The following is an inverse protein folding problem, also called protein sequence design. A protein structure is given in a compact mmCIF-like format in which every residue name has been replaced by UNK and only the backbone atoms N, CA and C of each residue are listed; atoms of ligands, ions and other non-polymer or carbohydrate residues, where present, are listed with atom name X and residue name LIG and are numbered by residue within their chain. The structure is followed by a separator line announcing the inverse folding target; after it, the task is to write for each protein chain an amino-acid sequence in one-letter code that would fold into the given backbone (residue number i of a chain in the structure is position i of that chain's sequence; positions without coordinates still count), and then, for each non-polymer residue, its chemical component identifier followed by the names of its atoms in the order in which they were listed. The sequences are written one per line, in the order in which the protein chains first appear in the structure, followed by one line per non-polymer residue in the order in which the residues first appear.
data_IF_429893784796
#
_entry.id   IF_429893784796
#
_cell.length_a   1.000
_cell.length_b   1.000
_cell.length_c   1.000
_cell.angle_alpha   90.00
_cell.angle_beta   90.00
_cell.angle_gamma   90.00
#
_symmetry.space_group_name_H-M   'P 1'
#
loop_
_entity.id
_entity.type
_entity.pdbx_description
1 polymer ?
#
# COMPACT_ATOMS: atom_id res chain seq x y z
N UNK A 1 -58.37 6.74 44.98
CA UNK A 1 -57.65 7.16 43.62
C UNK A 1 -56.70 5.72 43.23
N UNK A 2 -56.89 5.14 42.10
CA UNK A 2 -55.95 4.74 41.72
C UNK A 2 -55.02 3.10 41.88
N UNK A 3 -55.91 1.95 41.80
CA UNK A 3 -55.38 1.31 40.30
C UNK A 3 -53.88 0.31 40.50
N UNK A 4 -53.70 -0.92 40.99
CA UNK A 4 -53.68 -1.77 40.34
C UNK A 4 -52.36 -1.95 39.07
N UNK A 5 -51.28 -2.93 38.93
CA UNK A 5 -50.62 -4.09 38.32
C UNK A 5 -49.44 -4.66 39.16
N UNK A 6 -49.74 -5.80 39.19
CA UNK A 6 -49.46 -6.91 37.84
C UNK A 6 -47.83 -6.22 37.25
N UNK A 7 -47.18 -7.67 37.41
CA UNK A 7 -46.06 -8.79 37.32
C UNK A 7 -44.25 -8.13 36.70
N UNK A 8 -43.81 -9.22 37.76
CA UNK A 8 -42.60 -9.18 37.51
C UNK A 8 -42.22 -9.63 36.24
N UNK A 9 -41.30 -8.86 34.83
CA UNK A 9 -40.38 -9.32 34.23
C UNK A 9 -38.96 -8.58 34.50
N UNK A 10 -37.77 -9.03 34.07
CA UNK A 10 -37.34 -9.34 33.12
C UNK A 10 -35.83 -10.07 33.31
N UNK A 11 -36.05 -11.11 32.51
CA UNK A 11 -34.38 -12.21 32.21
C UNK A 11 -33.20 -10.86 32.27
N UNK A 12 -32.16 -11.30 33.44
CA UNK A 12 -31.39 -10.39 33.06
C UNK A 12 -30.16 -11.02 31.83
N UNK A 13 -30.18 -10.32 30.81
CA UNK A 13 -29.17 -11.03 29.60
C UNK A 13 -27.71 -9.93 30.25
N UNK A 14 -27.06 -10.31 30.38
CA UNK A 14 -25.51 -9.91 30.37
C UNK A 14 -24.89 -9.37 29.14
N UNK A 15 -25.05 -7.41 29.02
CA UNK A 15 -24.59 -7.08 27.79
C UNK A 15 -22.60 -6.91 27.98
N UNK A 16 -22.01 -7.91 27.66
CA UNK A 16 -20.52 -8.21 27.20
C UNK A 16 -20.15 -6.56 26.46
N UNK A 17 -19.76 -5.46 27.47
CA UNK A 17 -19.04 -4.85 26.61
C UNK A 17 -17.76 -4.77 26.55
N UNK A 18 -17.25 -5.28 24.92
CA UNK A 18 -16.29 -4.84 24.57
C UNK A 18 -15.87 -3.51 23.72
N UNK A 19 -14.69 -3.11 25.13
CA UNK A 19 -14.01 -1.88 24.43
C UNK A 19 -13.62 -1.77 23.36
N UNK A 20 -13.72 -0.32 22.36
CA UNK A 20 -12.87 -0.53 21.35
C UNK A 20 -11.51 -0.20 21.34
N UNK A 21 -10.65 -0.95 21.14
CA UNK A 21 -9.04 -1.46 20.49
C UNK A 21 -9.01 -0.46 19.78
N UNK A 22 -8.10 0.89 20.07
CA UNK A 22 -7.55 1.99 19.28
C UNK A 22 -6.92 0.82 17.75
N UNK A 23 -7.63 1.40 17.43
CA UNK A 23 -6.30 0.86 15.63
C UNK A 23 -6.08 2.54 15.26
N UNK A 24 -4.46 2.36 15.47
CA UNK A 24 -3.53 2.68 15.24
C UNK A 24 -4.07 3.71 13.82
N UNK A 25 -4.16 4.69 13.25
CA UNK A 25 -4.60 5.33 11.75
C UNK A 25 -3.45 4.70 10.83
N UNK A 26 -3.41 3.90 10.34
CA UNK A 26 -2.89 3.43 9.11
C UNK A 26 -3.53 4.74 7.76
N UNK A 27 -2.51 5.69 7.71
CA UNK A 27 -3.08 6.94 7.20
C UNK A 27 -3.08 6.22 5.57
N UNK A 28 -4.38 5.74 5.28
CA UNK A 28 -4.97 5.80 3.77
C UNK A 28 -5.11 7.07 3.03
N UNK A 29 -3.58 7.23 1.94
CA UNK A 29 -3.56 8.70 1.92
C UNK A 29 -4.71 8.80 0.99
N UNK A 30 -6.05 9.78 1.55
CA UNK A 30 -6.65 10.56 0.70
C UNK A 30 -5.98 11.32 -0.28
N UNK A 31 -5.70 10.44 -1.51
CA UNK A 31 -5.27 11.50 -2.64
C UNK A 31 -6.15 12.45 -3.19
N UNK A 32 -6.48 13.42 -1.99
CA UNK A 32 -7.01 14.88 -2.17
C UNK A 32 -6.06 16.10 -2.38
N UNK A 33 -4.94 15.50 -2.93
CA UNK A 33 -3.79 16.56 -2.93
C UNK A 33 -4.30 17.76 -3.69
N UNK A 34 -4.51 18.73 -3.23
CA UNK A 34 -4.56 19.82 -4.52
C UNK A 34 -3.16 20.51 -4.48
N UNK A 35 -2.48 19.85 -5.32
CA UNK A 35 -1.63 20.56 -6.17
C UNK A 35 -2.08 21.58 -6.90
N UNK A 36 -1.46 22.90 -6.46
CA UNK A 36 -1.56 24.38 -6.06
C UNK A 36 -2.19 24.58 -8.34
N UNK A 37 -3.44 24.67 -7.77
CA UNK A 37 -4.56 25.40 -8.21
C UNK A 37 -3.82 27.44 -8.50
N UNK A 38 -3.18 27.44 -9.58
CA UNK A 38 -3.03 28.82 -9.80
C UNK A 38 -4.10 29.63 -10.31
N UNK A 39 -4.44 30.96 -9.37
CA UNK A 39 -5.67 31.50 -10.10
C UNK A 39 -4.65 31.92 -11.45
N UNK A 40 -5.11 32.36 -12.35
CA UNK A 40 -4.66 32.82 -13.88
C UNK A 40 -4.20 34.68 -13.59
N UNK A 41 -3.22 34.72 -12.93
CA UNK A 41 -2.52 35.89 -12.63
C UNK A 41 -1.39 36.32 -13.57
N UNK A 42 -1.46 37.58 -13.98
CA UNK A 42 -0.55 37.93 -14.51
C UNK A 42 0.95 37.82 -13.89
N UNK A 43 2.05 36.73 -14.11
CA UNK A 43 3.01 36.64 -13.26
C UNK A 43 4.47 37.19 -14.26
N UNK A 44 4.79 38.13 -14.39
CA UNK A 44 5.77 38.84 -15.56
C UNK A 44 7.46 38.68 -14.72
N UNK A 45 7.22 37.63 -14.27
CA UNK A 45 8.81 36.82 -14.12
C UNK A 45 9.51 35.90 -15.04
N UNK A 46 9.88 36.49 -16.20
CA UNK A 46 10.94 35.80 -16.91
C UNK A 46 12.04 35.04 -16.35
N UNK A 47 11.88 33.60 -16.51
CA UNK A 47 13.06 32.47 -16.50
C UNK A 47 12.49 32.02 -17.63
N UNK A 48 13.44 31.19 -18.46
CA UNK A 48 13.42 30.23 -19.41
C UNK A 48 13.65 29.11 -19.19
N UNK A 49 12.16 28.68 -18.46
CA UNK A 49 11.65 27.63 -18.10
C UNK A 49 11.24 26.05 -19.43
N UNK A 50 12.32 25.50 -19.50
CA UNK A 50 12.02 24.20 -19.87
C UNK A 50 11.31 23.30 -19.00
N UNK A 51 10.51 22.55 -19.26
CA UNK A 51 10.12 21.48 -18.41
C UNK A 51 11.47 20.54 -18.43
N UNK A 52 12.37 20.04 -17.61
CA UNK A 52 13.13 19.49 -17.18
C UNK A 52 13.54 19.19 -16.26
N UNK A 53 12.60 17.02 -16.26
CA UNK A 53 13.02 16.34 -14.95
C UNK A 53 14.22 15.75 -14.86
N UNK A 54 14.94 16.08 -13.47
CA UNK A 54 16.02 15.77 -13.38
C UNK A 54 15.55 14.35 -12.51
N UNK A 55 16.65 13.33 -12.76
CA UNK A 55 16.51 11.86 -12.72
C UNK A 55 17.83 11.76 -12.28
N UNK A 56 19.22 12.31 -11.76
CA UNK A 56 20.34 11.87 -11.89
C UNK A 56 20.57 11.19 -10.80
N UNK A 57 21.29 10.09 -11.16
CA UNK A 57 21.56 9.07 -10.26
C UNK A 57 20.60 8.22 -10.01
N UNK A 58 19.28 8.00 -10.69
CA UNK A 58 18.50 7.16 -10.52
C UNK A 58 18.87 5.78 -11.19
N UNK A 59 19.56 6.43 -12.35
CA UNK A 59 19.54 5.09 -13.82
C UNK A 59 21.45 4.61 -13.68
N UNK A 60 21.71 4.86 -12.23
CA UNK A 60 23.55 3.99 -12.24
C UNK A 60 23.66 2.79 -12.14
N UNK A 61 22.35 1.84 -11.63
CA UNK A 61 22.00 1.16 -11.27
C UNK A 61 22.11 -0.27 -12.02
N UNK A 62 21.68 -0.12 -13.80
CA UNK A 62 21.60 -1.17 -14.14
C UNK A 62 21.90 -1.15 -15.82
N UNK A 63 21.77 -2.77 -16.45
CA UNK A 63 21.96 -2.83 -18.10
C UNK A 63 20.89 -2.32 -18.71
N UNK A 64 21.36 -2.18 -19.93
CA UNK A 64 20.17 -1.49 -20.80
C UNK A 64 18.66 -1.91 -20.83
N UNK A 65 18.44 -2.96 -20.31
CA UNK A 65 16.97 -3.34 -19.92
C UNK A 65 16.00 -2.26 -19.01
N UNK A 66 16.56 -1.85 -18.06
CA UNK A 66 16.57 -1.19 -16.71
C UNK A 66 16.11 0.24 -16.79
N UNK A 67 16.34 0.62 -17.89
CA UNK A 67 16.41 2.38 -17.78
C UNK A 67 14.80 2.53 -18.31
N UNK A 68 13.97 2.25 -17.57
CA UNK A 68 12.18 2.79 -18.01
C UNK A 68 11.82 3.19 -17.21
N UNK A 69 11.54 4.98 -17.83
CA UNK A 69 11.13 6.08 -17.26
C UNK A 69 9.55 5.76 -17.34
N UNK A 70 8.81 5.83 -16.32
CA UNK A 70 7.04 5.68 -16.26
C UNK A 70 6.85 7.25 -16.18
N UNK A 71 5.92 7.59 -17.04
CA UNK A 71 5.58 9.31 -17.13
C UNK A 71 4.17 9.22 -17.27
N UNK A 72 3.71 9.94 -15.89
CA UNK A 72 2.32 10.15 -15.68
C UNK A 72 2.02 11.63 -15.49
N UNK A 73 0.94 11.89 -15.80
CA UNK A 73 -0.24 13.30 -15.21
C UNK A 73 -0.62 13.31 -14.76
N UNK A 74 -1.25 14.89 -14.16
CA UNK A 74 -2.53 15.07 -12.77
C UNK A 74 -2.93 15.99 -13.48
N UNK A 75 -2.87 16.81 -14.61
CA UNK A 75 -3.29 17.74 -15.27
C UNK A 75 -4.71 18.05 -15.57
N UNK A 76 -5.68 19.19 -15.00
CA UNK A 76 -6.90 19.58 -15.00
C UNK A 76 -7.15 20.71 -15.51
N UNK A 77 -8.14 20.72 -15.97
CA UNK A 77 -8.50 22.08 -16.64
C UNK A 77 -10.36 21.68 -16.40
N UNK A 78 -10.22 23.03 -15.73
CA UNK A 78 -11.84 23.74 -15.49
C UNK A 78 -12.14 24.48 -15.75
N UNK A 79 -13.54 24.09 -16.78
CA UNK A 79 -14.21 25.28 -17.56
C UNK A 79 -14.69 26.36 -16.66
N UNK A 80 -15.00 27.80 -17.14
CA UNK A 80 -15.41 28.66 -16.46
C UNK A 80 -16.72 28.62 -16.13
N UNK A 81 -17.00 29.59 -14.90
CA UNK A 81 -18.45 29.37 -14.74
C UNK A 81 -18.95 30.54 -15.15
N UNK A 82 -20.15 30.62 -15.90
CA UNK A 82 -20.95 31.72 -16.53
C UNK A 82 -22.48 31.64 -15.52
N UNK A 83 -22.86 32.88 -15.34
CA UNK A 83 -24.43 33.77 -15.38
C UNK A 83 -25.03 33.13 -16.58
N UNK A 84 -26.31 33.25 -16.02
CA UNK A 84 -27.51 33.59 -17.31
C UNK A 84 -27.34 34.56 -18.44
N UNK A 85 -26.84 35.80 -17.92
CA UNK A 85 -25.95 36.57 -18.86
C UNK A 85 -24.91 36.21 -19.60
N UNK A 86 -24.24 35.39 -19.46
CA UNK A 86 -23.19 34.65 -19.85
C UNK A 86 -21.82 35.33 -19.59
N UNK A 87 -21.62 36.01 -18.44
CA UNK A 87 -21.00 36.93 -17.67
C UNK A 87 -20.29 35.66 -16.84
N UNK A 88 -18.54 35.95 -16.67
CA UNK A 88 -17.90 34.69 -15.95
C UNK A 88 -17.80 35.52 -14.63
N UNK A 89 -18.28 34.60 -13.90
CA UNK A 89 -18.06 34.52 -12.33
C UNK A 89 -17.15 33.85 -11.47
N UNK A 90 -16.72 33.04 -12.35
CA UNK A 90 -15.11 32.47 -12.15
C UNK A 90 -14.71 31.88 -13.10
N UNK A 91 -13.06 32.33 -13.37
CA UNK A 91 -12.57 31.91 -14.56
C UNK A 91 -12.51 30.21 -14.43
N UNK A 92 -11.57 29.94 -15.96
CA UNK A 92 -11.42 28.57 -15.61
C UNK A 92 -10.16 28.27 -15.00
N UNK A 93 -9.66 27.67 -14.98
CA UNK A 93 -8.18 27.04 -14.84
C UNK A 93 -7.49 25.68 -15.15
N UNK A 94 -6.47 25.88 -14.65
CA UNK A 94 -5.45 25.43 -15.73
C UNK A 94 -4.27 24.65 -15.20
N UNK A 95 -4.21 23.04 -14.53
CA UNK A 95 -2.89 23.13 -13.41
C UNK A 95 -2.85 21.85 -13.57
N UNK A 96 -1.79 21.27 -12.20
CA UNK A 96 -0.77 20.14 -12.36
C UNK A 96 -0.05 19.92 -12.99
N UNK A 97 0.64 18.39 -12.84
CA UNK A 97 2.08 18.21 -12.83
C UNK A 97 2.35 17.30 -13.61
N UNK A 98 3.77 17.11 -14.44
CA UNK A 98 3.85 16.15 -15.26
C UNK A 98 4.67 15.17 -13.96
N UNK A 99 4.67 14.11 -14.06
CA UNK A 99 5.38 13.47 -13.23
C UNK A 99 6.53 12.18 -14.08
N UNK A 100 8.17 11.97 -13.28
CA UNK A 100 8.39 10.65 -14.22
C UNK A 100 8.91 9.67 -13.00
N UNK A 101 9.03 8.72 -13.43
CA UNK A 101 9.54 7.68 -12.34
C UNK A 101 10.65 7.29 -12.41
N UNK A 102 11.26 7.16 -11.84
CA UNK A 102 13.01 6.12 -12.50
C UNK A 102 13.60 5.14 -11.34
N UNK A 103 13.35 4.00 -10.80
CA UNK A 103 14.14 3.40 -9.94
C UNK A 103 13.42 3.62 -8.34
N UNK A 104 12.57 3.70 -8.52
CA UNK A 104 11.81 4.22 -7.07
C UNK A 104 11.69 5.86 -6.86
N UNK A 105 13.02 6.38 -7.78
CA UNK A 105 13.13 8.31 -7.75
C UNK A 105 11.81 8.42 -8.95
N UNK A 106 11.17 9.69 -7.99
CA UNK A 106 9.86 10.79 -8.80
C UNK A 106 10.29 11.71 -8.67
N UNK A 107 10.54 12.73 -9.38
CA UNK A 107 10.61 13.94 -9.93
C UNK A 107 9.23 14.55 -10.52
N UNK A 108 8.71 15.80 -10.45
CA UNK A 108 7.78 16.31 -11.19
C UNK A 108 8.25 17.90 -11.74
N UNK A 109 6.90 18.34 -12.37
CA UNK A 109 7.07 19.41 -12.89
C UNK A 109 6.17 20.12 -13.51
N UNK A 110 5.30 21.12 -12.36
CA UNK A 110 4.35 22.05 -12.53
C UNK A 110 3.89 22.53 -14.21
N UNK A 111 2.62 22.52 -14.14
CA UNK A 111 2.25 22.96 -15.90
C UNK A 111 2.29 24.62 -15.41
N UNK A 112 2.44 25.46 -14.18
CA UNK A 112 2.89 26.72 -13.86
C UNK A 112 4.64 26.80 -14.37
N UNK A 113 5.53 26.21 -13.99
CA UNK A 113 6.56 26.27 -14.54
C UNK A 113 6.77 26.24 -15.64
N UNK A 114 6.15 25.52 -16.46
CA UNK A 114 5.95 25.27 -17.93
C UNK A 114 5.48 26.14 -18.92
N UNK A 115 4.84 27.12 -18.00
CA UNK A 115 3.77 27.65 -18.81
C UNK A 115 4.46 28.41 -20.37
N UNK A 116 5.67 29.15 -20.37
CA UNK A 116 5.77 29.48 -21.77
C UNK A 116 5.96 28.23 -22.96
N UNK A 117 6.13 27.45 -21.94
CA UNK A 117 6.11 26.25 -23.35
C UNK A 117 4.80 25.12 -23.50
N UNK A 118 3.61 25.10 -22.35
CA UNK A 118 2.05 25.22 -22.72
C UNK A 118 1.46 25.75 -23.70
N UNK A 119 0.99 25.15 -24.50
CA UNK A 119 -0.22 25.46 -25.24
C UNK A 119 -1.16 24.28 -24.83
N UNK A 120 -2.49 25.05 -24.51
CA UNK A 120 -3.71 24.37 -24.57
C UNK A 120 -4.81 24.82 -26.18
N UNK A 121 -4.82 23.81 -27.15
CA UNK A 121 -6.20 24.16 -28.32
C UNK A 121 -7.07 23.24 -28.45
N UNK A 122 -7.91 23.20 -29.42
CA UNK A 122 -9.26 22.28 -30.09
C UNK A 122 -8.29 21.20 -30.01
N UNK A 123 -9.29 19.94 -30.30
CA UNK A 123 -8.35 18.36 -30.67
C UNK A 123 -7.77 18.67 -32.07
N UNK A 124 -8.30 19.45 -32.99
CA UNK A 124 -7.83 19.30 -34.35
C UNK A 124 -6.51 20.39 -34.30
N UNK A 125 -5.82 21.39 -33.05
CA UNK A 125 -4.62 21.99 -33.44
C UNK A 125 -5.32 23.17 -33.69
N UNK A 126 -6.51 23.82 -34.39
CA UNK A 126 -6.54 25.05 -35.24
C UNK A 126 -6.81 25.92 -34.47
N UNK A 127 -7.56 26.24 -32.84
CA UNK A 127 -7.69 27.19 -32.18
C UNK A 127 -6.98 27.41 -30.59
N UNK A 128 -6.22 28.14 -30.52
CA UNK A 128 -5.52 27.81 -29.56
C UNK A 128 -6.60 29.00 -28.53
N UNK A 129 -6.63 27.97 -26.76
CA UNK A 129 -6.56 29.11 -25.94
C UNK A 129 -6.00 29.07 -24.63
N UNK A 130 -4.47 28.57 -24.76
CA UNK A 130 -3.53 28.78 -24.06
C UNK A 130 -2.31 28.75 -24.41
N UNK A 131 -1.76 29.61 -24.91
CA UNK A 131 0.12 29.71 -25.78
C UNK A 131 0.68 30.88 -25.44
N UNK A 132 1.72 30.73 -25.40
CA UNK A 132 3.01 31.55 -25.57
C UNK A 132 3.84 32.42 -26.32
N UNK A 133 3.70 33.36 -27.32
CA UNK A 133 4.17 33.25 -28.94
C UNK A 133 5.51 34.31 -28.37
N UNK A 134 6.46 33.37 -28.26
CA UNK A 134 7.90 33.42 -28.14
C UNK A 134 8.80 34.65 -29.33
N UNK A 135 7.98 35.01 -30.37
CA UNK A 135 8.28 36.00 -31.26
C UNK A 135 7.80 37.35 -30.93
N UNK A 136 6.77 37.22 -29.78
CA UNK A 136 6.34 38.58 -29.68
C UNK A 136 6.04 38.71 -27.90
N UNK A 137 7.00 37.95 -27.24
CA UNK A 137 6.97 37.79 -25.87
C UNK A 137 5.74 37.88 -25.43
N UNK A 138 4.53 37.72 -26.25
CA UNK A 138 2.68 37.46 -25.55
C UNK A 138 2.34 36.43 -25.18
N UNK A 139 1.66 36.05 -23.65
CA UNK A 139 0.71 35.51 -23.85
C UNK A 139 -0.72 35.45 -24.45
N UNK A 140 -1.25 34.60 -24.93
CA UNK A 140 -2.70 34.40 -25.44
C UNK A 140 -3.46 33.70 -24.30
N UNK A 141 -4.15 33.85 -23.44
CA UNK A 141 -5.21 33.62 -22.58
C UNK A 141 -6.53 33.64 -22.85
N UNK A 142 -7.22 32.98 -23.37
CA UNK A 142 -8.49 32.78 -23.91
C UNK A 142 -9.20 31.24 -22.96
N UNK A 143 -8.37 30.54 -21.77
CA UNK A 143 -8.79 29.64 -21.05
C UNK A 143 -10.53 29.94 -20.94
N UNK A 144 -11.27 30.88 -20.36
CA UNK A 144 -12.56 31.53 -20.25
C UNK A 144 -13.76 31.07 -21.50
N UNK A 145 -13.10 30.72 -22.64
CA UNK A 145 -13.52 30.67 -23.75
C UNK A 145 -13.98 28.74 -24.32
N UNK A 146 -13.12 28.20 -23.12
CA UNK A 146 -13.06 26.58 -23.18
C UNK A 146 -14.87 26.18 -22.51
N UNK A 147 -15.13 25.43 -22.76
CA UNK A 147 -16.70 24.60 -23.13
C UNK A 147 -16.39 23.71 -21.92
N UNK A 148 -16.95 23.62 -21.27
CA UNK A 148 -17.30 21.62 -20.22
C UNK A 148 -17.89 20.95 -20.95
N UNK A 149 -17.42 19.79 -20.09
CA UNK A 149 -17.70 18.82 -21.29
C UNK A 149 -16.78 18.83 -22.61
N UNK A 150 -16.22 19.60 -22.99
CA UNK A 150 -15.22 19.16 -24.19
C UNK A 150 -13.77 18.55 -24.03
N UNK A 151 -13.47 18.16 -24.90
CA UNK A 151 -11.81 17.95 -24.60
C UNK A 151 -11.20 18.77 -25.69
N UNK A 152 -9.86 19.01 -24.82
CA UNK A 152 -8.74 19.83 -25.90
C UNK A 152 -7.67 19.03 -25.92
N UNK A 153 -6.69 19.85 -26.36
CA UNK A 153 -5.41 19.02 -26.51
C UNK A 153 -4.41 19.72 -26.15
N UNK A 154 -3.83 19.69 -24.62
CA UNK A 154 -2.40 19.92 -23.68
C UNK A 154 -1.31 19.48 -24.85
N UNK A 155 -0.32 20.43 -24.93
CA UNK A 155 1.07 20.35 -25.36
C UNK A 155 2.07 21.08 -24.64
N UNK A 156 3.05 20.30 -24.06
CA UNK A 156 4.02 20.76 -23.87
C UNK A 156 5.70 20.41 -24.24
N UNK A 157 6.21 21.61 -24.95
CA UNK A 157 7.00 21.94 -25.60
C UNK A 157 8.70 21.74 -25.19
N UNK A 158 9.48 21.68 -25.73
CA UNK A 158 10.88 21.86 -25.29
C UNK A 158 11.43 21.01 -24.38
N UNK A 159 10.78 20.10 -23.38
CA UNK A 159 10.40 18.88 -22.72
C UNK A 159 11.69 18.49 -22.56
N UNK A 160 12.43 18.35 -21.63
CA UNK A 160 13.51 17.26 -21.22
C UNK A 160 13.67 16.34 -19.83
N UNK A 161 14.51 15.19 -19.77
CA UNK A 161 15.01 14.57 -18.77
C UNK A 161 16.73 15.02 -18.82
N UNK A 162 17.05 14.86 -17.71
CA UNK A 162 18.53 14.78 -17.11
C UNK A 162 18.94 13.67 -15.88
N UNK A 163 19.95 12.52 -16.90
CA UNK A 163 20.26 11.38 -16.51
C UNK A 163 21.62 11.10 -15.71
N UNK A 164 22.46 12.59 -16.41
CA UNK A 164 23.84 12.46 -15.65
C UNK A 164 24.63 12.12 -16.61
N UNK A 165 25.98 12.28 -16.20
CA UNK A 165 26.81 12.08 -17.38
C UNK A 165 26.91 10.12 -17.23
N UNK A 166 26.61 9.56 -16.55
CA UNK A 166 26.88 8.22 -16.20
C UNK A 166 26.20 7.49 -17.28
N UNK A 167 24.85 8.28 -17.79
CA UNK A 167 24.32 7.87 -18.75
C UNK A 167 23.83 8.59 -20.15
N UNK A 168 25.50 8.83 -20.47
CA UNK A 168 25.53 9.85 -21.58
C UNK A 168 25.49 8.76 -23.13
N UNK A 169 24.87 8.87 -24.17
CA UNK A 169 24.67 8.73 -25.32
C UNK A 169 24.29 6.94 -25.21
N UNK A 170 23.29 6.65 -24.17
CA UNK A 170 22.69 5.97 -23.82
C UNK A 170 21.13 6.15 -24.28
N UNK A 171 20.36 4.42 -24.68
CA UNK A 171 18.86 4.79 -24.84
C UNK A 171 18.34 4.56 -23.67
N UNK A 172 17.04 5.32 -23.66
CA UNK A 172 16.08 4.86 -22.28
C UNK A 172 15.12 4.48 -22.86
N UNK A 173 13.83 3.63 -22.06
CA UNK A 173 12.71 3.97 -22.82
C UNK A 173 11.84 4.75 -21.91
N UNK A 174 10.94 5.55 -22.35
CA UNK A 174 9.22 6.40 -21.88
C UNK A 174 8.64 5.60 -22.30
N UNK A 175 8.08 5.17 -20.50
CA UNK A 175 6.48 4.80 -20.72
C UNK A 175 5.75 5.91 -20.78
N UNK A 176 5.11 5.92 -21.94
CA UNK A 176 3.96 7.42 -22.05
C UNK A 176 3.05 7.01 -21.41
N UNK A 177 2.04 7.51 -20.76
CA UNK A 177 0.22 6.98 -20.45
C UNK A 177 -0.80 6.99 -21.48
N UNK A 178 -1.26 6.31 -21.08
CA UNK A 178 -2.71 6.01 -22.38
C UNK A 178 -3.00 6.59 -23.09
N UNK A 179 -3.65 7.89 -22.85
CA UNK A 179 -4.08 9.08 -23.91
C UNK A 179 -3.10 10.36 -24.05
N UNK A 180 -1.83 9.94 -24.20
CA UNK A 180 -0.76 10.83 -24.04
C UNK A 180 0.15 10.72 -25.21
N UNK A 181 0.93 11.28 -25.77
CA UNK A 181 1.97 11.15 -26.94
C UNK A 181 3.07 11.70 -25.84
N UNK A 182 4.42 11.15 -26.32
CA UNK A 182 5.95 11.90 -26.50
C UNK A 182 6.63 12.19 -27.83
N UNK A 183 6.43 13.01 -28.37
CA UNK A 183 7.10 12.91 -30.07
C UNK A 183 6.06 12.57 -30.97
N UNK A 184 4.92 12.54 -30.34
CA UNK A 184 3.78 12.27 -31.35
C UNK A 184 3.56 10.57 -31.59
N UNK A 185 4.54 9.89 -30.55
CA UNK A 185 4.61 8.79 -30.26
C UNK A 185 3.93 8.26 -29.14
N UNK A 186 3.05 6.95 -28.99
CA UNK A 186 2.08 6.53 -28.31
C UNK A 186 3.22 4.90 -26.99
N UNK A 187 2.75 4.49 -25.92
CA UNK A 187 3.45 3.66 -25.38
C UNK A 187 4.68 4.08 -25.01
N UNK A 188 5.54 2.78 -25.71
CA UNK A 188 6.95 2.93 -25.42
C UNK A 188 8.20 3.71 -26.21
N UNK A 189 8.22 4.89 -25.71
CA UNK A 189 9.07 5.68 -26.74
C UNK A 189 10.44 5.86 -26.17
N UNK A 190 11.19 5.58 -26.91
CA UNK A 190 12.74 5.63 -27.00
C UNK A 190 13.16 6.58 -26.83
N UNK A 191 14.60 6.88 -26.69
CA UNK A 191 14.90 8.22 -26.39
C UNK A 191 16.34 8.48 -26.02
N UNK A 192 17.24 8.46 -27.32
CA UNK A 192 18.96 8.44 -26.82
C UNK A 192 19.19 10.03 -26.32
N UNK A 193 19.76 9.51 -25.33
CA UNK A 193 20.46 10.74 -24.54
C UNK A 193 21.67 11.18 -24.81
N UNK A 194 22.17 12.90 -24.77
CA UNK A 194 23.29 13.36 -25.57
C UNK A 194 24.16 12.90 -24.36
N UNK A 195 25.60 13.88 -24.48
CA UNK A 195 26.89 13.43 -24.03
C UNK A 195 27.19 13.74 -22.81
N UNK A 196 25.60 14.38 -22.10
CA UNK A 196 25.64 14.65 -21.07
C UNK A 196 24.79 14.36 -20.24
N UNK A 197 24.14 12.72 -20.90
CA UNK A 197 23.04 12.24 -20.66
C UNK A 197 21.81 13.02 -20.45
N UNK A 198 21.42 13.55 -21.36
CA UNK A 198 20.31 14.41 -21.16
C UNK A 198 19.41 14.05 -22.13
N UNK A 199 18.00 13.93 -22.74
CA UNK A 199 17.10 14.26 -23.50
C UNK A 199 16.41 16.06 -23.62
N UNK A 200 16.39 16.90 -24.64
CA UNK A 200 16.01 17.71 -24.59
C UNK A 200 15.19 17.57 -25.83
N UNK A 201 14.23 19.30 -25.95
CA UNK A 201 13.47 19.52 -27.12
C UNK A 201 11.95 18.21 -27.29
N UNK A 202 11.61 17.56 -25.80
CA UNK A 202 10.54 16.83 -26.49
C UNK A 202 9.69 17.42 -26.36
N UNK A 203 8.37 16.59 -26.87
CA UNK A 203 7.01 17.31 -26.86
C UNK A 203 6.22 16.40 -26.42
N UNK A 204 5.59 17.03 -25.39
CA UNK A 204 4.75 16.08 -24.78
C UNK A 204 2.97 16.27 -24.97
N UNK A 205 2.28 15.55 -25.41
CA UNK A 205 0.87 15.82 -25.57
C UNK A 205 0.14 15.13 -24.70
N UNK A 206 -1.31 15.93 -24.62
CA UNK A 206 -2.58 14.35 -23.98
C UNK A 206 -3.46 15.31 -24.01
N UNK A 207 -4.68 14.65 -24.13
CA UNK A 207 -5.95 15.11 -24.29
C UNK A 207 -6.43 15.70 -22.74
N UNK A 208 -7.15 16.35 -22.62
CA UNK A 208 -7.59 17.21 -21.58
C UNK A 208 -8.79 17.47 -21.71
N UNK A 209 -10.08 16.66 -20.20
CA UNK A 209 -11.12 17.10 -20.79
C UNK A 209 -11.51 17.98 -19.71
N UNK A 210 -12.15 18.97 -20.09
CA UNK A 210 -12.63 20.19 -19.39
C UNK A 210 -13.58 20.08 -18.41
N UNK A 211 -13.64 20.55 -16.92
CA UNK A 211 -14.68 19.64 -16.04
C UNK A 211 -15.52 21.32 -15.39
N UNK A 212 -16.99 21.00 -15.39
CA UNK A 212 -17.73 21.47 -14.91
C UNK A 212 -17.46 21.99 -13.55
N UNK A 213 -17.09 23.57 -13.12
CA UNK A 213 -16.54 23.12 -11.80
C UNK A 213 -17.69 24.14 -10.93
N UNK A 214 -19.19 24.27 -11.42
CA UNK A 214 -20.57 24.78 -11.21
C UNK A 214 -20.81 23.57 -10.24
N UNK A 215 -20.77 22.10 -10.51
CA UNK A 215 -21.18 20.93 -10.07
C UNK A 215 -20.10 20.78 -8.78
N UNK A 216 -20.19 21.07 -7.64
CA UNK A 216 -19.15 20.26 -6.65
C UNK A 216 -19.68 19.22 -6.12
N UNK A 217 -20.68 18.13 -6.63
CA UNK A 217 -21.44 17.45 -5.76
C UNK A 217 -20.05 16.04 -5.48
N UNK A 218 -20.36 14.91 -4.52
CA UNK A 218 -19.46 14.35 -4.72
C UNK A 218 -19.25 12.97 -5.42
N UNK A 219 -18.62 12.30 -5.92
CA UNK A 219 -19.47 10.65 -6.47
C UNK A 219 -19.55 9.84 -5.69
N UNK A 220 -20.00 8.63 -5.73
CA UNK A 220 -20.55 7.99 -4.74
C UNK A 220 -20.00 6.79 -5.12
N UNK A 221 -20.54 5.31 -4.18
CA UNK A 221 -21.24 3.94 -4.51
C UNK A 221 -22.04 3.85 -4.09
N UNK A 222 -23.17 3.02 -4.58
CA UNK A 222 -24.14 2.68 -3.94
C UNK A 222 -24.26 0.92 -4.35
N UNK A 223 -24.64 0.18 -3.33
CA UNK A 223 -24.76 -0.97 -3.57
C UNK A 223 -26.36 -0.96 -4.11
N UNK A 224 -26.22 -1.97 -5.66
CA UNK A 224 -27.24 -2.27 -5.88
C UNK A 224 -28.64 -3.08 -5.50
N UNK A 225 -28.24 -3.86 -4.57
CA UNK A 225 -28.96 -4.52 -3.91
C UNK A 225 -29.95 -4.15 -2.85
N UNK A 226 -29.53 -3.32 -1.84
CA UNK A 226 -29.19 -2.53 -0.96
C UNK A 226 -29.92 -0.99 -1.22
N UNK A 227 -29.59 -0.71 -2.68
CA UNK A 227 -29.60 0.56 -2.37
C UNK A 227 -28.86 2.03 -1.84
N UNK A 228 -28.23 1.66 -1.00
CA UNK A 228 -27.04 2.00 0.40
C UNK A 228 -25.81 2.44 -0.55
N UNK A 229 -25.79 3.59 -0.20
CA UNK A 229 -24.16 4.24 -0.39
C UNK A 229 -23.17 3.38 0.39
N UNK A 230 -22.15 2.60 0.09
CA UNK A 230 -21.14 2.24 0.55
C UNK A 230 -19.85 3.10 0.47
N UNK A 231 -19.05 3.10 1.86
CA UNK A 231 -17.80 3.23 1.62
C UNK A 231 -16.99 2.19 2.16
N UNK A 232 -17.18 0.98 2.26
CA UNK A 232 -16.59 0.00 2.00
C UNK A 232 -17.58 -1.30 1.63
N UNK A 233 -17.42 -2.40 0.49
CA UNK A 233 -18.09 -3.37 0.03
C UNK A 233 -17.36 -4.74 0.63
N UNK A 234 -18.28 -5.75 0.55
CA UNK A 234 -18.18 -7.01 0.82
C UNK A 234 -19.00 -7.73 -0.40
N UNK A 235 -17.35 -8.86 -0.69
CA UNK A 235 -18.38 -9.67 -1.67
C UNK A 235 -18.02 -11.17 -1.60
N UNK A 236 -19.09 -12.05 -1.79
CA UNK A 236 -18.43 -13.38 -1.39
C UNK A 236 -18.48 -14.79 -2.78
N UNK A 237 -17.50 -15.27 -3.02
CA UNK A 237 -17.45 -16.27 -4.12
C UNK A 237 -16.74 -17.19 -3.77
N UNK A 238 -17.42 -18.44 -4.47
CA UNK A 238 -16.54 -19.45 -4.39
C UNK A 238 -15.14 -19.52 -5.79
N UNK A 239 -14.28 -20.24 -5.33
CA UNK A 239 -13.40 -20.67 -6.77
C UNK A 239 -13.67 -21.90 -7.45
N UNK A 240 -13.08 -21.86 -8.57
CA UNK A 240 -13.16 -22.44 -9.33
C UNK A 240 -12.11 -23.81 -9.45
N UNK A 241 -11.95 -24.74 -9.17
CA UNK A 241 -10.55 -25.35 -9.16
C UNK A 241 -9.41 -24.86 -7.95
N UNK A 242 -9.93 -24.03 -7.13
CA UNK A 242 -8.60 -23.17 -6.31
C UNK A 242 -8.67 -22.18 -7.01
N UNK A 243 -9.02 -21.37 -8.09
CA UNK A 243 -8.81 -20.31 -8.63
C UNK A 243 -10.14 -19.45 -9.61
N UNK A 244 -9.52 -17.97 -9.20
CA UNK A 244 -10.25 -16.79 -9.84
C UNK A 244 -9.50 -16.21 -10.66
N UNK A 245 -10.54 -15.34 -11.91
CA UNK A 245 -10.19 -14.51 -12.66
C UNK A 245 -10.54 -13.09 -12.33
N UNK A 246 -9.12 -12.26 -12.77
CA UNK A 246 -9.55 -10.97 -12.44
C UNK A 246 -10.24 -10.06 -13.15
N UNK A 247 -11.18 -10.33 -14.43
CA UNK A 247 -12.13 -9.81 -15.18
C UNK A 247 -13.18 -10.11 -15.02
N UNK A 248 -13.32 -11.73 -14.34
CA UNK A 248 -14.62 -12.19 -13.91
C UNK A 248 -14.92 -11.18 -12.57
N UNK A 249 -14.13 -11.39 -11.72
CA UNK A 249 -14.12 -10.78 -10.08
C UNK A 249 -14.28 -9.28 -9.98
N UNK A 250 -13.67 -8.61 -11.28
CA UNK A 250 -13.74 -6.95 -11.93
C UNK A 250 -15.90 -7.29 -12.05
N UNK A 251 -16.11 -7.91 -13.52
CA UNK A 251 -17.82 -7.67 -13.62
C UNK A 251 -18.48 -7.96 -12.36
N UNK A 252 -18.24 -8.95 -11.83
CA UNK A 252 -19.17 -9.62 -10.62
C UNK A 252 -19.37 -8.12 -9.59
N UNK A 253 -17.72 -7.72 -9.34
CA UNK A 253 -18.21 -6.34 -8.33
C UNK A 253 -18.98 -5.18 -9.23
N UNK A 254 -18.60 -5.21 -10.21
CA UNK A 254 -19.62 -3.53 -11.26
C UNK A 254 -20.40 -3.99 -11.28
N UNK A 255 -21.14 -5.15 -10.94
CA UNK A 255 -22.60 -5.73 -11.26
C UNK A 255 -23.32 -5.04 -9.52
N UNK A 256 -22.67 -5.46 -8.72
CA UNK A 256 -23.12 -4.91 -7.50
C UNK A 256 -22.81 -3.91 -6.74
N UNK A 257 -21.89 -3.06 -7.36
CA UNK A 257 -21.41 -2.06 -6.88
C UNK A 257 -21.54 -0.75 -8.02
N UNK A 258 -22.47 0.55 -8.12
CA UNK A 258 -22.56 1.36 -9.01
C UNK A 258 -21.91 2.94 -8.78
N UNK A 259 -21.44 3.46 -9.50
CA UNK A 259 -20.54 4.82 -8.94
C UNK A 259 -21.91 5.71 -9.77
N UNK A 260 -21.97 6.81 -8.78
CA UNK A 260 -23.08 7.79 -9.14
C UNK A 260 -22.59 9.20 -8.76
N UNK A 261 -23.19 10.29 -8.82
CA UNK A 261 -22.99 11.56 -8.69
C UNK A 261 -24.68 12.17 -8.99
N UNK A 262 -24.97 12.91 -7.65
CA UNK A 262 -26.00 13.60 -7.67
C UNK A 262 -25.79 14.95 -8.65
N UNK A 263 -26.99 14.85 -9.69
CA UNK A 263 -26.47 16.28 -10.29
C UNK A 263 -28.17 16.09 -10.99
N UNK A 264 -28.82 17.55 -11.38
CA UNK A 264 -29.60 17.46 -12.22
C UNK A 264 -31.17 16.69 -11.58
N UNK A 265 -31.20 17.40 -10.10
CA UNK A 265 -31.89 16.94 -9.12
C UNK A 265 -31.95 15.22 -9.31
N UNK A 266 -31.13 14.40 -9.91
CA UNK A 266 -31.27 12.87 -9.86
C UNK A 266 -29.65 12.21 -9.72
N UNK A 267 -29.22 10.92 -8.99
CA UNK A 267 -28.12 10.51 -9.40
C UNK A 267 -28.18 10.10 -10.69
N UNK A 268 -27.11 10.24 -10.78
CA UNK A 268 -26.34 10.17 -12.70
C UNK A 268 -25.40 9.12 -12.37
N UNK A 269 -25.68 7.96 -13.37
CA UNK A 269 -24.26 6.94 -13.38
C UNK A 269 -23.32 7.33 -14.22
N UNK A 270 -22.26 7.04 -13.27
CA UNK A 270 -20.46 7.25 -13.31
C UNK A 270 -19.61 6.39 -13.40
N UNK A 271 -18.89 5.95 -14.58
CA UNK A 271 -18.24 5.06 -15.23
C UNK A 271 -17.20 4.73 -14.04
N UNK A 272 -16.94 3.22 -13.55
CA UNK A 272 -16.24 2.76 -12.57
C UNK A 272 -14.89 2.57 -14.05
N UNK A 273 -13.82 3.19 -13.30
CA UNK A 273 -12.23 3.53 -13.73
C UNK A 273 -11.49 2.27 -13.71
N UNK A 274 -11.77 1.70 -12.59
CA UNK A 274 -10.76 0.58 -12.29
C UNK A 274 -10.57 -0.70 -13.45
N UNK A 275 -9.46 -0.91 -13.61
CA UNK A 275 -9.43 -1.89 -14.81
C UNK A 275 -8.87 -3.42 -14.20
N UNK A 276 -9.05 -4.47 -15.39
CA UNK A 276 -8.28 -5.69 -15.04
C UNK A 276 -6.57 -5.70 -14.51
N UNK A 277 -6.03 -4.40 -15.10
CA UNK A 277 -4.82 -4.30 -14.92
C UNK A 277 -4.48 -3.80 -13.56
N UNK A 278 -5.68 -3.26 -13.12
CA UNK A 278 -5.60 -2.09 -11.37
C UNK A 278 -5.73 -3.18 -10.57
N UNK A 279 -6.54 -3.99 -10.99
CA UNK A 279 -6.98 -5.35 -9.90
C UNK A 279 -5.50 -6.34 -9.89
N UNK A 280 -4.89 -6.69 -11.03
CA UNK A 280 -3.87 -6.96 -10.74
C UNK A 280 -2.55 -6.79 -10.20
N UNK A 281 -2.37 -5.23 -10.34
CA UNK A 281 -1.51 -4.56 -9.64
C UNK A 281 -1.70 -4.81 -8.16
N UNK A 282 -2.56 -5.02 -7.59
CA UNK A 282 -2.84 -4.84 -5.99
C UNK A 282 -3.16 -6.45 -5.69
N UNK A 283 -3.35 -6.91 -6.74
CA UNK A 283 -3.23 -8.91 -6.37
C UNK A 283 -1.86 -8.64 -6.06
N UNK A 284 -0.75 -8.29 -6.87
CA UNK A 284 0.53 -8.76 -7.27
C UNK A 284 1.43 -7.94 -5.77
N UNK A 285 0.66 -6.81 -5.90
CA UNK A 285 0.75 -6.35 -4.20
C UNK A 285 0.58 -6.99 -3.41
N UNK A 286 -0.72 -7.94 -3.14
CA UNK A 286 -0.51 -8.78 -1.75
C UNK A 286 -0.46 -10.15 -1.91
N UNK A 287 0.94 -10.01 -2.96
CA UNK A 287 2.05 -11.48 -3.16
C UNK A 287 1.24 -12.73 -3.23
N UNK A 288 -0.35 -12.22 -4.38
CA UNK A 288 -0.69 -13.22 -5.16
C UNK A 288 -0.22 -13.28 -6.88
N UNK A 289 0.34 -14.29 -6.86
CA UNK A 289 0.46 -14.22 -8.57
C UNK A 289 -0.94 -14.57 -9.29
N UNK A 290 -1.03 -13.44 -10.70
CA UNK A 290 -1.86 -13.55 -11.20
C UNK A 290 -0.91 -13.66 -13.16
N UNK A 291 -1.63 -14.89 -13.53
CA UNK A 291 -1.22 -15.40 -14.94
C UNK A 291 -1.11 -14.89 -16.06
N UNK A 292 -1.07 -14.77 -17.46
CA UNK A 292 -0.89 -14.18 -18.21
C UNK A 292 -2.34 -14.11 -18.92
N UNK A 293 -3.16 -15.03 -18.75
CA UNK A 293 -4.97 -15.11 -18.63
C UNK A 293 -5.63 -14.61 -17.73
N UNK A 294 -4.72 -13.75 -16.77
CA UNK A 294 -5.66 -13.36 -15.79
C UNK A 294 -6.36 -14.36 -14.29
N UNK A 295 -5.94 -15.48 -14.44
CA UNK A 295 -6.48 -16.53 -13.50
C UNK A 295 -5.33 -16.37 -12.37
N UNK A 296 -5.72 -16.70 -10.83
CA UNK A 296 -4.97 -16.45 -9.98
C UNK A 296 -5.48 -17.43 -8.82
N UNK A 297 -4.73 -18.18 -8.10
CA UNK A 297 -4.85 -19.31 -7.13
C UNK A 297 -5.19 -18.28 -6.10
N UNK A 298 -7.16 -18.22 -5.33
CA UNK A 298 -7.85 -17.66 -4.98
C UNK A 298 -7.13 -17.86 -3.54
N UNK A 299 -6.68 -16.72 -2.36
CA UNK A 299 -6.88 -16.47 -0.97
C UNK A 299 -8.07 -16.76 -0.17
N UNK A 300 -7.84 -17.26 0.89
CA UNK A 300 -9.27 -17.25 1.57
C UNK A 300 -9.80 -15.79 1.62
N UNK A 301 -9.16 -14.83 1.69
CA UNK A 301 -9.42 -13.46 1.08
C UNK A 301 -8.53 -12.65 0.76
N UNK A 302 -9.02 -11.50 -0.29
CA UNK A 302 -8.32 -10.39 -0.56
C UNK A 302 -9.07 -8.71 -0.93
N UNK A 303 -8.33 -8.10 -1.53
CA UNK A 303 -8.80 -6.58 -1.53
C UNK A 303 -8.99 -6.14 -2.78
N UNK A 304 -10.40 -5.40 -3.55
CA UNK A 304 -10.34 -4.86 -4.95
C UNK A 304 -10.92 -3.56 -4.80
N UNK A 305 -10.18 -2.48 -5.20
CA UNK A 305 -10.89 -1.03 -4.71
C UNK A 305 -11.62 -0.64 -6.40
N UNK A 306 -12.41 -0.64 -6.50
CA UNK A 306 -12.73 0.03 -7.36
C UNK A 306 -13.12 1.89 -7.02
N UNK A 307 -12.61 2.24 -8.23
CA UNK A 307 -12.31 3.93 -8.60
C UNK A 307 -13.23 4.02 -9.67
N UNK A 308 -13.59 5.33 -9.15
CA UNK A 308 -14.80 6.02 -9.89
C UNK A 308 -14.10 7.54 -10.28
N UNK A 309 -14.33 8.28 -11.76
CA UNK A 309 -14.13 9.57 -11.98
C UNK A 309 -15.45 10.15 -12.80
N UNK A 310 -15.67 11.34 -12.04
CA UNK A 310 -17.04 11.92 -12.90
C UNK A 310 -16.15 13.02 -14.30
N UNK A 311 -16.84 12.29 -14.87
CA UNK A 311 -16.44 13.08 -16.48
C UNK A 311 -17.02 14.43 -16.44
N UNK A 312 -17.85 15.22 -15.37
CA UNK A 312 -18.84 16.48 -15.14
C UNK A 312 -17.82 17.38 -14.47
N UNK A 313 -17.37 17.20 -13.36
CA UNK A 313 -16.41 17.25 -12.36
C UNK A 313 -15.33 17.32 -12.08
N UNK A 314 -14.47 15.85 -12.30
CA UNK A 314 -13.33 15.20 -12.49
C UNK A 314 -13.23 14.72 -10.77
N UNK A 315 -13.97 14.87 -10.38
CA UNK A 315 -14.05 14.33 -8.57
C UNK A 315 -14.50 12.95 -9.09
N UNK A 316 -13.13 12.49 -8.33
CA UNK A 316 -13.09 10.97 -7.74
C UNK A 316 -13.86 9.97 -6.30
N UNK A 317 -13.73 8.82 -6.88
CA UNK A 317 -14.35 8.02 -5.55
C UNK A 317 -13.76 6.61 -5.29
N UNK A 318 -13.63 5.99 -4.27
CA UNK A 318 -12.86 4.57 -3.98
C UNK A 318 -13.88 3.65 -3.25
N UNK A 319 -13.81 2.61 -3.74
CA UNK A 319 -14.45 1.51 -3.04
C UNK A 319 -13.28 0.53 -2.27
N UNK A 320 -13.37 0.25 -1.24
CA UNK A 320 -12.30 -1.13 -1.35
C UNK A 320 -13.22 -2.30 -1.13
N UNK A 321 -13.09 -2.76 -1.67
CA UNK A 321 -14.42 -4.08 -1.27
C UNK A 321 -13.26 -5.82 -0.81
N UNK A 322 -13.46 -5.83 0.03
CA UNK A 322 -13.23 -7.48 0.44
C UNK A 322 -13.69 -7.97 0.01
N UNK A 323 -13.36 -9.31 -0.27
CA UNK A 323 -13.24 -10.53 -1.53
C UNK A 323 -13.11 -11.56 -0.08
N UNK A 324 -14.01 -12.49 -0.02
CA UNK A 324 -14.30 -13.63 0.65
C UNK A 324 -14.47 -14.70 -0.05
N UNK A 325 -13.50 -15.81 -0.09
CA UNK A 325 -13.58 -17.06 -1.02
C UNK A 325 -13.35 -18.23 0.21
N UNK A 326 -14.54 -18.94 0.91
CA UNK A 326 -14.77 -19.90 2.12
C UNK A 326 -13.65 -20.88 1.24
N UNK A 327 -13.81 -21.28 0.13
CA UNK A 327 -12.83 -22.46 -0.90
C UNK A 327 -11.35 -22.17 -1.11
N UNK A 328 -11.28 -20.74 -0.44
CA UNK A 328 -9.47 -19.97 -1.12
C UNK A 328 -8.38 -20.73 -0.42
N UNK A 329 -7.11 -20.39 -0.75
CA UNK A 329 -6.03 -20.99 0.00
C UNK A 329 -5.68 -20.13 1.31
N UNK A 330 -5.84 -20.81 2.59
CA UNK A 330 -5.66 -19.89 3.76
C UNK A 330 -4.20 -19.08 3.33
N UNK A 331 -4.70 -17.49 3.69
CA UNK A 331 -3.53 -16.60 4.07
C UNK A 331 -2.97 -16.75 5.26
N UNK A 332 -3.57 -17.41 6.28
CA UNK A 332 -2.46 -17.24 7.28
C UNK A 332 -1.81 -18.82 7.47
N UNK A 333 -0.50 -18.18 8.08
CA UNK A 333 0.69 -19.66 8.56
C UNK A 333 -0.33 -20.09 9.14
N UNK A 334 0.36 -21.26 9.51
CA UNK A 334 -0.27 -22.31 10.45
C UNK A 334 0.85 -21.68 11.41
N UNK A 335 0.27 -21.84 12.74
CA UNK A 335 0.59 -21.20 14.00
C UNK A 335 0.29 -21.96 15.22
N UNK A 336 1.00 -21.92 16.41
CA UNK A 336 0.82 -22.77 17.74
C UNK A 336 1.20 -21.46 18.65
N UNK A 337 0.13 -21.90 20.10
CA UNK A 337 0.90 -20.77 21.03
C UNK A 337 1.94 -21.97 21.89
N UNK A 338 2.99 -21.51 22.17
CA UNK A 338 4.15 -21.58 22.75
C UNK A 338 4.26 -21.20 24.07
N UNK A 339 4.64 -21.30 25.13
CA UNK A 339 4.70 -20.81 26.57
C UNK A 339 6.09 -21.05 26.69
N UNK A 340 7.02 -19.56 26.91
CA UNK A 340 8.17 -19.54 27.03
C UNK A 340 8.58 -19.85 28.33
N UNK A 341 9.81 -21.21 28.18
CA UNK A 341 10.31 -21.55 29.53
C UNK A 341 11.48 -20.72 30.22
N UNK A 342 12.38 -19.90 29.40
CA UNK A 342 13.37 -19.40 29.54
C UNK A 342 13.51 -18.06 29.07
N UNK A 343 13.92 -17.14 29.92
CA UNK A 343 13.54 -15.37 28.78
C UNK A 343 14.52 -15.57 27.16
N UNK A 344 13.70 -15.47 26.35
CA UNK A 344 14.25 -15.63 24.85
C UNK A 344 14.27 -14.25 24.10
N UNK A 345 15.35 -14.00 23.44
CA UNK A 345 15.65 -13.35 22.61
C UNK A 345 15.20 -13.39 20.56
N UNK A 346 14.82 -12.73 20.25
CA UNK A 346 14.62 -12.78 18.65
C UNK A 346 16.06 -12.48 18.28
N UNK A 347 15.99 -13.77 17.00
CA UNK A 347 17.05 -13.73 16.17
C UNK A 347 16.45 -13.83 14.35
N UNK A 348 17.81 -13.41 13.78
CA UNK A 348 17.23 -13.79 12.20
C UNK A 348 17.61 -14.86 12.10
N UNK A 349 17.49 -15.26 10.44
CA UNK A 349 18.15 -15.90 9.54
C UNK A 349 19.11 -16.62 9.49
N UNK A 350 19.98 -15.80 10.33
CA UNK A 350 21.31 -16.19 10.22
C UNK A 350 21.85 -16.64 11.70
N UNK A 351 20.75 -16.51 12.52
CA UNK A 351 21.22 -16.73 14.19
C UNK A 351 21.73 -15.43 14.80
N UNK A 352 21.51 -13.86 14.40
CA UNK A 352 21.67 -12.94 15.00
C UNK A 352 21.11 -12.63 15.62
N UNK A 353 21.19 -11.92 17.11
CA UNK A 353 19.99 -11.09 18.20
C UNK A 353 19.55 -9.69 16.95
N UNK A 354 18.13 -10.12 16.86
CA UNK A 354 17.43 -8.99 16.57
C UNK A 354 17.14 -8.15 17.73
N UNK A 355 17.22 -6.77 17.53
CA UNK A 355 16.82 -6.00 18.60
C UNK A 355 17.63 -5.92 20.05
N UNK A 356 16.50 -5.26 21.03
CA UNK A 356 16.72 -5.31 22.97
C UNK A 356 15.91 -6.05 23.17
N UNK A 357 14.60 -6.23 22.53
CA UNK A 357 13.25 -6.72 22.74
C UNK A 357 13.81 -8.36 23.41
N UNK A 358 12.86 -9.01 24.10
CA UNK A 358 12.90 -10.18 24.90
C UNK A 358 11.70 -11.02 25.24
N UNK A 359 10.88 -12.10 25.31
CA UNK A 359 10.05 -12.67 25.69
C UNK A 359 10.39 -12.90 26.99
N UNK A 360 9.57 -12.84 27.90
CA UNK A 360 9.90 -13.30 29.22
C UNK A 360 9.59 -14.31 29.20
N UNK A 361 10.01 -15.09 30.74
CA UNK A 361 9.60 -16.59 31.10
C UNK A 361 8.29 -16.00 31.71
N UNK A 362 7.63 -17.62 31.07
CA UNK A 362 5.95 -18.37 31.21
C UNK A 362 4.76 -16.88 30.57
N UNK A 363 5.55 -16.19 29.85
CA UNK A 363 4.42 -15.36 28.69
C UNK A 363 4.25 -16.49 27.55
N UNK A 364 3.11 -16.47 26.67
CA UNK A 364 2.68 -17.01 25.51
C UNK A 364 3.78 -16.75 24.21
N UNK A 365 3.96 -17.22 23.18
CA UNK A 365 4.22 -16.75 21.92
C UNK A 365 3.79 -17.61 20.93
N UNK A 366 3.28 -16.97 19.59
CA UNK A 366 2.87 -17.86 18.48
C UNK A 366 3.92 -17.89 17.60
N UNK A 367 4.27 -19.04 17.62
CA UNK A 367 5.14 -19.53 16.42
C UNK A 367 4.90 -20.73 15.16
N UNK A 368 5.62 -20.70 14.27
CA UNK A 368 5.08 -22.19 13.41
C UNK A 368 5.27 -23.42 14.32
N UNK A 369 4.57 -24.63 13.76
CA UNK A 369 4.74 -25.57 14.65
C UNK A 369 5.79 -26.22 13.87
N UNK A 370 6.87 -26.14 13.72
CA UNK A 370 7.62 -26.85 13.16
C UNK A 370 8.88 -26.49 13.17
N UNK A 371 10.28 -26.70 13.63
CA UNK A 371 11.33 -25.68 13.77
C UNK A 371 12.03 -25.71 12.75
N UNK A 372 13.20 -24.46 12.43
CA UNK A 372 14.18 -24.55 11.55
C UNK A 372 15.60 -24.87 12.51
N UNK A 373 16.11 -25.55 11.70
CA UNK A 373 17.54 -25.57 12.14
C UNK A 373 18.61 -24.44 11.66
N UNK A 374 18.99 -23.54 12.55
CA UNK A 374 19.99 -22.84 12.32
C UNK A 374 21.46 -22.78 13.11
N UNK A 375 22.44 -22.59 12.69
CA UNK A 375 23.89 -22.75 12.90
C UNK A 375 23.61 -23.93 13.84
N UNK A 376 22.92 -25.11 13.53
CA UNK A 376 23.07 -26.30 14.89
C UNK A 376 22.19 -26.39 15.50
N UNK A 377 21.16 -25.50 15.98
CA UNK A 377 20.47 -25.02 16.81
C UNK A 377 18.85 -25.27 16.37
N UNK A 378 17.86 -25.85 17.17
CA UNK A 378 16.51 -25.52 16.45
C UNK A 378 15.99 -24.38 17.02
N UNK A 379 15.03 -23.68 15.99
CA UNK A 379 14.67 -22.76 15.74
C UNK A 379 12.92 -22.38 15.15
N UNK A 380 12.11 -21.54 16.41
CA UNK A 380 10.41 -21.38 16.09
C UNK A 380 10.63 -19.99 15.24
N UNK A 381 9.84 -19.90 13.97
CA UNK A 381 10.01 -19.18 13.40
C UNK A 381 8.77 -18.31 14.20
N UNK A 382 8.20 -16.88 14.78
CA UNK A 382 7.16 -16.12 15.01
C UNK A 382 6.31 -15.66 13.96
N UNK A 383 5.36 -15.89 14.44
CA UNK A 383 3.93 -15.82 13.76
C UNK A 383 3.38 -14.72 14.72
N UNK A 384 2.67 -13.72 13.57
CA UNK A 384 2.14 -12.52 14.45
C UNK A 384 1.57 -11.80 13.13
N UNK A 385 0.05 -11.70 13.55
CA UNK A 385 -1.14 -11.34 12.72
C UNK A 385 -1.25 -12.58 11.41
N UNK A 386 -0.86 -14.05 11.56
CA UNK A 386 -1.60 -14.27 10.30
C UNK A 386 0.15 -14.96 9.71
N UNK A 387 1.10 -14.05 9.87
CA UNK A 387 2.38 -13.84 9.25
C UNK A 387 3.36 -13.99 9.73
N UNK A 388 4.25 -15.23 9.46
CA UNK A 388 5.53 -15.55 9.71
C UNK A 388 6.49 -13.71 9.73
N UNK A 389 7.01 -14.05 10.58
CA UNK A 389 7.86 -12.42 11.03
C UNK A 389 8.72 -12.49 10.61
N UNK A 390 9.74 -13.34 10.18
CA UNK A 390 11.42 -13.58 9.71
C UNK A 390 11.96 -13.72 11.04
N UNK A 391 11.13 -13.81 12.00
CA UNK A 391 12.08 -13.88 13.75
C UNK A 391 12.06 -14.73 14.41
N UNK A 392 13.01 -15.22 14.85
CA UNK A 392 13.06 -16.94 15.67
C UNK A 392 12.97 -16.68 16.76
N UNK A 393 13.03 -17.74 17.53
CA UNK A 393 13.13 -18.07 19.05
C UNK A 393 13.84 -19.72 19.16
N UNK A 394 14.88 -19.52 19.99
CA UNK A 394 15.64 -20.67 20.19
C UNK A 394 14.41 -21.48 20.56
N UNK A 395 14.34 -23.21 20.51
CA UNK A 395 13.57 -24.21 20.79
C UNK A 395 13.78 -24.56 22.43
N UNK A 396 14.72 -24.35 22.70
CA UNK A 396 15.65 -24.92 23.97
C UNK A 396 15.05 -24.04 24.95
N UNK A 397 14.44 -22.58 24.52
CA UNK A 397 14.25 -21.97 25.63
C UNK A 397 12.13 -21.82 25.55
N UNK A 398 11.74 -23.02 24.76
CA UNK A 398 10.96 -23.59 24.74
C UNK A 398 10.27 -24.94 25.08
N UNK A 399 10.73 -25.60 24.88
CA UNK A 399 10.64 -27.15 24.22
C UNK A 399 11.91 -27.74 25.50
N UNK A 400 13.10 -26.60 25.31
CA UNK A 400 13.78 -27.82 26.84
C UNK A 400 14.69 -28.38 25.61
N UNK A 401 15.61 -28.78 26.05
CA UNK A 401 16.72 -29.66 26.00
C UNK A 401 16.67 -31.14 27.07
N UNK A 402 16.70 -31.46 26.91
CA UNK A 402 16.88 -33.59 27.24
C UNK A 402 18.15 -33.65 27.58
N UNK A 403 18.51 -33.86 29.25
CA UNK A 403 20.07 -34.04 29.33
C UNK A 403 19.93 -35.02 30.61
N UNK A 404 20.81 -36.17 30.44
CA UNK A 404 20.64 -37.08 31.06
C UNK A 404 21.99 -37.02 32.42
N UNK A 405 20.86 -37.24 33.49
CA UNK A 405 22.15 -37.00 34.54
C UNK A 405 23.34 -38.13 35.12
N UNK A 406 24.86 -37.45 35.19
CA UNK A 406 25.86 -38.28 35.62
C UNK A 406 25.88 -38.90 37.17
N UNK A 407 25.09 -38.12 37.82
CA UNK A 407 25.11 -38.33 38.96
C UNK A 407 24.03 -38.13 39.82
N UNK A 408 23.67 -38.61 40.87
CA UNK A 408 22.15 -38.39 41.70
C UNK A 408 21.99 -36.61 42.22
N UNK A 409 20.90 -36.25 41.75
CA UNK A 409 20.80 -34.93 41.90
C UNK A 409 19.85 -34.29 43.07
N UNK A 410 19.94 -33.44 43.91
CA UNK A 410 19.03 -32.77 44.12
C UNK A 410 18.21 -31.52 43.74
N UNK A 411 16.77 -30.93 43.65
CA UNK A 411 16.48 -29.98 42.82
C UNK A 411 16.32 -28.76 44.03
N UNK A 412 16.66 -27.42 43.30
CA UNK A 412 17.15 -26.19 44.09
C UNK A 412 16.17 -25.38 44.09
N UNK A 413 15.71 -24.87 44.95
CA UNK A 413 15.06 -23.15 44.52
C UNK A 413 15.66 -22.07 44.61
N UNK A 414 16.97 -22.49 45.74
CA UNK A 414 17.85 -20.68 45.49
C UNK A 414 19.49 -22.03 45.62
N UNK A 415 20.21 -21.11 45.79
CA UNK A 415 21.72 -21.63 46.25
C UNK A 415 21.94 -21.96 47.53
N UNK A 416 20.56 -21.48 48.29
CA UNK A 416 20.75 -22.61 49.84
C UNK A 416 19.53 -23.14 50.28
N UNK A 417 18.03 -23.46 48.90
CA UNK A 417 17.23 -23.79 49.18
C UNK A 417 16.96 -24.93 48.72
N UNK A 418 16.84 -26.11 48.99
CA UNK A 418 15.87 -27.54 47.89
C UNK A 418 14.65 -27.00 47.99
N UNK A 419 14.13 -27.20 46.58
CA UNK A 419 12.72 -26.69 45.84
C UNK A 419 11.97 -28.03 46.88
N UNK A 420 11.97 -29.44 47.41
CA UNK A 420 11.69 -30.60 47.70
C UNK A 420 12.10 -31.17 48.48
N UNK A 421 12.00 -32.34 49.15
CA UNK A 421 12.97 -33.27 49.10
C UNK A 421 13.30 -34.64 47.88
N UNK A 422 12.73 -34.29 46.86
CA UNK A 422 13.13 -35.34 45.83
C UNK A 422 14.45 -35.91 45.42
N UNK A 423 15.16 -36.88 45.26
CA UNK A 423 16.43 -37.14 44.62
C UNK A 423 16.30 -37.21 43.31
N UNK A 424 16.58 -37.06 42.11
CA UNK A 424 16.71 -37.80 41.33
C UNK A 424 17.75 -38.47 40.44
N UNK A 425 17.35 -39.79 40.35
CA UNK A 425 18.61 -40.68 39.85
C UNK A 425 19.61 -40.56 39.27
N UNK A 426 20.90 -40.54 39.05
CA UNK A 426 21.58 -41.02 37.75
C UNK A 426 21.16 -41.88 36.90
N UNK A 427 21.28 -41.63 35.44
CA UNK A 427 20.46 -41.86 34.17
C UNK A 427 19.14 -41.02 34.17
N UNK A 428 18.24 -40.36 34.77
CA UNK A 428 17.73 -40.08 34.65
C UNK A 428 17.72 -38.65 34.24
N UNK A 429 16.58 -38.75 32.45
CA UNK A 429 16.53 -37.68 31.87
C UNK A 429 15.93 -36.56 32.19
N UNK A 430 16.29 -35.30 32.05
CA UNK A 430 15.23 -34.18 32.54
C UNK A 430 15.77 -33.11 31.70
N UNK A 431 14.13 -32.69 31.10
CA UNK A 431 14.39 -31.38 30.28
C UNK A 431 14.52 -30.16 30.91
N UNK A 432 15.82 -29.09 30.42
CA UNK A 432 16.17 -28.16 31.14
C UNK A 432 15.96 -27.11 30.21
N UNK A 433 15.76 -26.25 30.28
CA UNK A 433 15.05 -25.05 29.95
C UNK A 433 16.20 -23.90 29.72
N UNK A 434 16.49 -23.90 28.54
CA UNK A 434 17.81 -22.89 27.89
C UNK A 434 19.00 -22.62 28.66
N UNK A 435 19.33 -21.53 28.76
CA UNK A 435 21.02 -21.21 29.47
C UNK A 435 21.20 -21.41 30.64
N UNK A 436 22.09 -21.76 31.44
CA UNK A 436 22.46 -22.18 33.37
C UNK A 436 22.16 -20.81 33.55
N UNK A 437 21.64 -20.75 34.98
CA UNK A 437 21.94 -19.65 35.62
C UNK A 437 22.93 -20.13 36.71
N UNK A 438 23.47 -18.49 36.48
CA UNK A 438 24.54 -18.63 37.49
C UNK A 438 23.63 -18.40 39.15
N UNK A 439 24.08 -19.35 40.18
CA UNK A 439 23.26 -18.83 41.44
C UNK A 439 24.27 -17.80 42.51
N UNK A 440 23.99 -17.07 43.85
CA UNK A 440 24.65 -16.41 44.24
C UNK A 440 25.78 -16.72 45.01
N UNK A 441 25.75 -18.90 44.77
CA UNK A 441 27.20 -19.16 45.31
C UNK A 441 28.15 -19.49 44.16
N UNK A 442 27.93 -18.91 42.84
CA UNK A 442 28.89 -18.84 41.92
C UNK A 442 28.83 -20.26 41.27
N UNK A 443 27.76 -21.26 41.45
CA UNK A 443 27.83 -22.52 40.85
C UNK A 443 26.43 -22.35 39.72
N UNK A 444 26.47 -22.84 38.69
CA UNK A 444 25.47 -22.92 37.26
C UNK A 444 24.45 -24.26 38.03
N UNK A 445 23.35 -23.59 37.14
CA UNK A 445 21.99 -24.38 37.08
C UNK A 445 20.95 -24.11 36.12
N UNK A 446 20.58 -24.99 35.92
CA UNK A 446 19.38 -25.13 34.51
C UNK A 446 18.18 -25.24 34.97
N UNK A 447 17.36 -24.51 34.78
CA UNK A 447 15.81 -24.77 35.12
C UNK A 447 14.97 -26.11 34.70
N UNK A 448 14.11 -26.46 35.61
CA UNK A 448 13.86 -28.22 35.07
C UNK A 448 12.25 -27.83 35.47
N UNK A 449 11.35 -28.62 34.66
CA UNK A 449 10.01 -29.03 34.85
C UNK A 449 9.50 -27.31 34.35
N UNK A 450 8.36 -27.85 33.43
CA UNK A 450 7.40 -26.83 32.88
C UNK A 450 6.27 -26.24 33.14
N UNK A 451 6.87 -25.60 34.54
CA UNK A 451 6.16 -24.74 35.23
C UNK A 451 6.58 -23.50 36.17
N UNK A 452 5.89 -22.76 36.94
CA UNK A 452 6.56 -21.64 37.23
C UNK A 452 6.87 -21.81 38.73
N UNK A 453 7.14 -23.56 39.21
CA UNK A 453 7.76 -23.38 40.56
C UNK A 453 9.24 -22.95 39.82
N UNK A 454 10.15 -22.72 41.64
CA UNK A 454 11.51 -22.31 41.64
C UNK A 454 12.35 -24.18 41.62
N UNK A 455 12.43 -24.75 40.65
CA UNK A 455 12.71 -25.89 40.36
C UNK A 455 14.40 -26.11 39.28
N UNK A 456 15.63 -26.19 40.28
CA UNK A 456 16.79 -26.17 39.47
C UNK A 456 17.38 -27.20 39.33
N UNK A 457 18.51 -27.54 38.53
CA UNK A 457 19.66 -28.82 39.12
C UNK A 457 20.80 -28.17 38.59
N UNK A 458 21.35 -29.05 39.15
CA UNK A 458 23.13 -28.49 39.25
C UNK A 458 23.99 -28.86 37.53
N UNK A 459 24.25 -27.80 37.18
CA UNK A 459 24.53 -28.04 35.48
C UNK A 459 25.61 -29.34 35.68
N UNK A 460 26.74 -29.44 36.41
CA UNK A 460 27.49 -30.15 36.54
C UNK A 460 27.55 -31.75 37.23
N UNK A 461 26.02 -31.80 36.93
CA UNK A 461 25.56 -33.49 37.35
C UNK A 461 25.06 -34.12 35.96
N UNK A 462 25.01 -33.22 35.03
CA UNK A 462 24.66 -33.61 33.44
C UNK A 462 25.99 -33.75 32.88
#
# INVERSE_FOLDING_TARGET
MKKNLRIVSVAAAALLAVAPVAASAVSTVSAADSSAVTTATNSTSAANNNVSLNLNGAGDTAANAANTVNVSSNFSLNAPVKDTNNNVTANATLGGELTATLNGTTVSSSLADAAQDVTVSSTDGKTNFYSYNKNTNKLENKLNDVVAGTDYKLTLTNMGFSFGSSMKNKTITVKVAKDATLNGETGDVKVTLDQYGNATGLTYTQTLHAYNQSVTNAVYFINVNSGTTETKGAWMTLANDGKLNVSSVLDSLTKQYEAVQYSDKAFNKINITTTPADVTAELKKAGVDVDASGNFTAPDTFTVTLNAKSDVNGKTASLPVVVTVPNGKSTVVPSVAKTIMHNAYYYDKDAKRVGTDKLTRYNSVTVSPKTTTINGKAYYEVVENGKATGKFINADNIDGTKRTLKHNAYVYASSKKRANKVVLKKGTEVTTYGGSYTFKNGKQYYKIGNNTDKTYVKASNF
#
